data_IF_592141272946
#
_entry.id   IF_592141272946
#
_cell.length_a   1.000
_cell.length_b   1.000
_cell.length_c   1.000
_cell.angle_alpha   90.00
_cell.angle_beta   90.00
_cell.angle_gamma   90.00
#
_symmetry.space_group_name_H-M   'P 1'
#
loop_
_entity.id
_entity.type
_entity.pdbx_description
1 polymer ?
#
# COMPACT_ATOMS: atom_id res chain seq x y z
N UNK A 1 6.47 35.64 -53.16
CA UNK A 1 6.86 35.12 -52.92
C UNK A 1 7.18 34.79 -51.13
N UNK A 2 6.70 35.22 -49.73
CA UNK A 2 7.18 35.84 -49.12
C UNK A 2 6.27 35.55 -47.41
N UNK A 3 5.25 35.50 -47.79
CA UNK A 3 4.33 34.99 -46.16
C UNK A 3 4.20 33.85 -46.42
N UNK A 4 3.89 32.43 -47.52
CA UNK A 4 4.36 31.06 -47.50
C UNK A 4 5.17 30.32 -46.70
N UNK A 5 6.35 30.89 -46.90
CA UNK A 5 7.51 30.79 -46.54
C UNK A 5 7.58 30.89 -44.68
N UNK A 6 7.36 32.46 -44.33
CA UNK A 6 6.63 32.51 -43.44
C UNK A 6 5.94 31.77 -42.42
N UNK A 7 4.41 31.15 -43.21
CA UNK A 7 4.25 30.23 -42.43
C UNK A 7 4.90 28.83 -42.43
N UNK A 8 5.15 28.47 -43.49
CA UNK A 8 5.59 26.97 -42.94
C UNK A 8 6.81 26.85 -42.29
N UNK A 9 7.47 28.31 -41.98
CA UNK A 9 8.50 28.22 -40.85
C UNK A 9 7.91 28.14 -39.00
N UNK A 10 6.57 28.72 -39.09
CA UNK A 10 5.87 29.00 -37.86
C UNK A 10 5.06 28.01 -37.89
N UNK A 11 4.38 27.09 -38.75
CA UNK A 11 4.20 25.43 -38.23
C UNK A 11 4.88 24.01 -38.26
N UNK A 12 6.41 24.51 -38.59
CA UNK A 12 7.49 23.36 -38.15
C UNK A 12 7.83 24.12 -36.81
N UNK A 13 8.10 24.86 -36.26
CA UNK A 13 8.48 25.44 -34.73
C UNK A 13 7.58 24.58 -33.96
N UNK A 14 6.43 24.80 -34.52
CA UNK A 14 5.05 24.48 -33.34
C UNK A 14 5.38 23.05 -32.93
N UNK A 15 5.67 21.88 -34.50
CA UNK A 15 5.75 20.62 -33.89
C UNK A 15 7.07 20.15 -33.56
N UNK A 16 7.89 21.13 -33.18
CA UNK A 16 9.06 20.64 -32.49
C UNK A 16 9.37 20.57 -31.40
N UNK A 17 8.61 21.32 -30.71
CA UNK A 17 7.97 21.60 -29.14
C UNK A 17 7.12 20.11 -28.57
N UNK A 18 6.52 19.30 -29.31
CA UNK A 18 5.89 18.61 -28.79
C UNK A 18 6.78 17.34 -28.81
N UNK A 19 7.79 16.96 -29.11
CA UNK A 19 8.56 15.33 -28.66
C UNK A 19 9.78 16.07 -27.99
N UNK A 20 9.37 16.22 -26.68
CA UNK A 20 10.41 15.74 -25.21
C UNK A 20 9.78 14.51 -25.02
N UNK A 21 9.64 13.59 -25.42
CA UNK A 21 9.32 12.32 -25.02
C UNK A 21 10.35 11.72 -23.54
N UNK A 22 10.16 11.94 -22.34
CA UNK A 22 10.47 11.09 -21.39
C UNK A 22 12.11 11.50 -21.10
N UNK A 23 12.16 13.04 -19.82
CA UNK A 23 13.18 12.93 -18.80
C UNK A 23 12.96 11.84 -18.19
N UNK A 24 12.55 10.86 -17.59
CA UNK A 24 12.76 9.60 -16.80
C UNK A 24 13.55 10.31 -15.87
N UNK A 25 13.23 9.94 -14.50
CA UNK A 25 14.22 10.34 -13.31
C UNK A 25 15.89 10.19 -13.16
N UNK A 26 16.69 10.18 -14.07
CA UNK A 26 17.82 10.05 -14.06
C UNK A 26 17.95 9.64 -12.40
N UNK A 27 18.66 8.53 -12.08
CA UNK A 27 19.10 7.91 -11.07
C UNK A 27 20.22 8.55 -11.20
N UNK A 28 20.48 9.89 -10.62
CA UNK A 28 21.59 10.46 -10.07
C UNK A 28 22.39 9.78 -8.75
N UNK A 29 22.93 9.07 -8.65
CA UNK A 29 24.28 8.22 -7.59
C UNK A 29 24.32 9.59 -7.14
N UNK A 30 23.98 9.95 -6.12
CA UNK A 30 24.36 11.74 -5.03
C UNK A 30 25.35 11.04 -4.20
N UNK A 31 26.45 11.40 -4.70
CA UNK A 31 27.54 11.64 -4.03
C UNK A 31 27.57 12.69 -3.04
N UNK A 32 27.06 12.05 -1.67
CA UNK A 32 27.20 12.81 -0.72
C UNK A 32 28.06 12.96 0.28
N UNK A 33 28.56 13.91 0.16
CA UNK A 33 29.55 14.33 0.64
C UNK A 33 29.54 14.16 2.49
N UNK A 34 30.59 13.14 2.64
CA UNK A 34 30.46 12.46 4.60
C UNK A 34 30.20 13.57 5.88
N UNK A 35 30.40 14.77 5.41
CA UNK A 35 29.99 15.73 6.60
C UNK A 35 28.38 15.90 6.74
N UNK A 36 27.49 15.84 4.92
CA UNK A 36 26.21 16.23 5.03
C UNK A 36 25.88 14.60 4.49
N UNK A 37 26.09 13.48 5.39
CA UNK A 37 25.96 12.20 5.51
C UNK A 37 25.33 12.07 7.59
N UNK A 38 26.18 12.83 8.30
CA UNK A 38 26.10 12.81 9.43
C UNK A 38 24.54 13.56 9.74
N UNK A 39 24.83 14.53 9.22
CA UNK A 39 23.02 15.80 9.11
C UNK A 39 22.22 14.87 8.40
N UNK A 40 22.15 14.63 7.58
CA UNK A 40 21.14 13.35 6.90
C UNK A 40 20.67 12.40 7.72
N UNK A 41 21.70 11.62 8.28
CA UNK A 41 21.36 9.97 9.69
C UNK A 41 20.85 10.85 10.33
N UNK A 42 20.76 11.73 10.72
CA UNK A 42 20.74 12.43 12.31
C UNK A 42 19.15 13.29 12.01
N UNK A 43 19.05 13.70 10.62
CA UNK A 43 17.29 14.13 10.44
C UNK A 43 16.66 12.80 9.80
N UNK A 44 16.80 11.36 9.50
CA UNK A 44 16.44 10.03 9.19
C UNK A 44 15.88 9.91 10.47
N UNK A 45 16.74 9.67 11.45
CA UNK A 45 16.43 9.51 12.98
C UNK A 45 15.31 10.11 13.49
N UNK A 46 15.41 11.34 13.62
CA UNK A 46 14.67 12.22 13.84
C UNK A 46 13.06 12.03 13.20
N UNK A 47 13.06 11.65 12.37
CA UNK A 47 11.33 11.21 11.43
C UNK A 47 11.76 10.32 11.74
N UNK A 48 12.42 9.25 12.20
CA UNK A 48 11.73 7.87 12.75
C UNK A 48 11.50 8.10 13.53
N UNK A 49 11.94 8.97 14.63
CA UNK A 49 11.40 8.77 16.04
C UNK A 49 9.94 9.25 15.82
N UNK A 50 9.44 10.35 15.39
CA UNK A 50 8.01 10.81 15.28
C UNK A 50 7.13 10.14 14.20
N UNK A 51 7.72 9.40 13.51
CA UNK A 51 6.98 8.48 12.61
C UNK A 51 7.02 6.86 14.20
N UNK A 52 7.74 7.02 14.50
CA UNK A 52 7.29 5.81 15.87
C UNK A 52 6.49 5.64 16.67
N UNK A 53 6.63 7.42 17.24
CA UNK A 53 5.71 7.33 18.17
C UNK A 53 4.06 7.77 17.52
N UNK A 54 3.97 8.31 16.09
CA UNK A 54 2.84 8.61 15.74
C UNK A 54 2.08 7.44 15.60
N UNK A 55 2.66 6.35 15.08
CA UNK A 55 1.98 4.50 14.91
C UNK A 55 1.57 4.15 16.45
N UNK A 56 2.85 4.43 17.32
CA UNK A 56 2.26 3.87 18.34
C UNK A 56 0.83 4.54 19.01
N UNK A 57 0.75 5.87 18.90
CA UNK A 57 -0.08 6.41 19.50
C UNK A 57 -1.72 5.96 18.58
N UNK A 58 -1.74 6.22 17.35
CA UNK A 58 -2.85 5.70 16.41
C UNK A 58 -3.29 4.24 17.12
N UNK A 59 -2.20 3.56 16.92
CA UNK A 59 -2.37 1.50 17.79
C UNK A 59 -3.37 1.93 19.39
N UNK A 60 -2.50 2.12 20.02
CA UNK A 60 -3.40 2.69 21.06
C UNK A 60 -4.68 3.38 20.95
N UNK A 61 -5.20 4.44 20.16
CA UNK A 61 -6.19 4.94 19.57
C UNK A 61 -7.37 3.40 19.17
N UNK A 62 -7.08 2.90 18.10
CA UNK A 62 -7.59 1.59 17.92
C UNK A 62 -7.56 0.87 18.67
N UNK A 63 -6.73 0.06 19.91
CA UNK A 63 -7.29 -0.95 20.95
C UNK A 63 -7.94 -0.25 21.59
N UNK A 64 -8.27 0.99 22.06
CA UNK A 64 -9.29 1.86 23.06
C UNK A 64 -10.37 1.80 22.24
N UNK A 65 -10.88 2.25 21.08
CA UNK A 65 -11.78 2.10 20.02
C UNK A 65 -12.84 0.68 19.81
N UNK A 66 -11.56 -0.21 19.65
CA UNK A 66 -12.31 -1.49 19.60
C UNK A 66 -12.30 -2.45 20.95
N UNK A 67 -11.87 -1.76 22.19
CA UNK A 67 -12.04 -2.13 23.63
C UNK A 67 -13.52 -2.02 23.75
N UNK A 68 -13.81 -0.38 23.45
CA UNK A 68 -15.38 -0.20 23.86
C UNK A 68 -16.43 -0.49 22.67
N UNK A 69 -15.91 -0.69 21.21
CA UNK A 69 -17.35 -1.19 20.97
C UNK A 69 -17.47 -3.13 21.18
N UNK A 70 -16.55 -3.22 21.71
CA UNK A 70 -16.66 -4.83 22.39
C UNK A 70 -17.55 -4.93 23.68
N UNK A 71 -17.08 -3.59 24.53
CA UNK A 71 -18.53 -3.82 25.66
C UNK A 71 -19.88 -3.63 25.33
N UNK A 72 -20.31 -3.02 24.23
CA UNK A 72 -21.36 -3.65 23.16
C UNK A 72 -21.65 -4.51 23.50
N UNK A 73 -22.23 -5.16 24.49
CA UNK A 73 -22.28 -6.67 24.75
C UNK A 73 -22.74 -7.83 22.85
N UNK A 74 -21.46 -8.64 22.65
CA UNK A 74 -22.17 -9.74 21.69
C UNK A 74 -23.19 -10.32 21.53
N UNK A 75 -23.93 -9.10 20.75
CA UNK A 75 -24.87 -10.12 20.39
C UNK A 75 -25.22 -11.11 20.35
N UNK A 76 -26.37 -11.87 21.03
CA UNK A 76 -26.08 -13.42 21.33
C UNK A 76 -26.64 -14.15 19.81
N UNK A 77 -25.38 -14.69 19.23
CA UNK A 77 -25.10 -15.43 18.26
C UNK A 77 -26.19 -15.87 17.69
N UNK A 78 -26.49 -15.55 16.54
CA UNK A 78 -27.98 -15.95 16.22
C UNK A 78 -27.54 -17.61 16.15
N UNK A 79 -28.88 -18.79 16.52
CA UNK A 79 -28.45 -19.73 16.79
C UNK A 79 -29.17 -20.63 15.28
N UNK A 80 -27.96 -20.53 14.50
CA UNK A 80 -27.59 -21.23 12.83
C UNK A 80 -27.63 -22.26 13.09
N UNK A 81 -29.14 -22.95 12.29
CA UNK A 81 -28.64 -24.50 12.39
C UNK A 81 -27.33 -25.19 11.48
N UNK A 82 -26.88 -25.58 12.15
CA UNK A 82 -25.26 -26.32 12.05
C UNK A 82 -25.91 -27.87 11.33
N UNK A 83 -25.49 -27.54 9.26
CA UNK A 83 -26.18 -28.79 9.32
C UNK A 83 -25.17 -29.92 9.07
N UNK A 84 -25.83 -30.95 10.68
CA UNK A 84 -24.82 -31.89 10.98
C UNK A 84 -24.89 -32.78 9.86
N UNK A 85 -23.55 -33.52 9.93
CA UNK A 85 -23.11 -34.17 8.44
C UNK A 85 -23.96 -35.46 8.48
N UNK A 86 -24.70 -35.39 7.44
CA UNK A 86 -25.61 -37.10 6.99
C UNK A 86 -24.84 -38.40 7.37
N UNK A 87 -23.60 -37.80 7.33
CA UNK A 87 -22.91 -39.72 7.23
C UNK A 87 -21.32 -38.62 8.55
N UNK A 88 -20.78 -39.78 9.09
CA UNK A 88 -20.07 -39.79 10.12
C UNK A 88 -18.64 -40.18 8.70
N UNK A 89 -17.67 -39.35 9.46
CA UNK A 89 -16.35 -39.05 8.63
C UNK A 89 -15.79 -40.12 9.54
N UNK A 90 -15.56 -41.16 9.36
CA UNK A 90 -14.61 -42.36 9.97
C UNK A 90 -13.02 -41.61 9.31
N UNK A 91 -12.27 -42.10 10.21
CA UNK A 91 -10.96 -42.04 10.29
C UNK A 91 -10.38 -43.70 9.78
N UNK A 92 -9.72 -43.71 8.88
CA UNK A 92 -9.56 -44.49 7.93
C UNK A 92 -8.05 -44.62 7.73
N UNK A 93 -7.03 -45.63 8.24
CA UNK A 93 -5.60 -44.81 8.17
C UNK A 93 -5.06 -43.85 8.21
N UNK A 94 -4.57 -43.48 7.41
CA UNK A 94 -3.88 -41.92 7.13
C UNK A 94 -5.26 -40.88 6.50
N UNK A 95 -6.57 -41.43 5.85
CA UNK A 95 -7.42 -40.42 5.58
C UNK A 95 -8.96 -40.66 6.21
N UNK A 96 -9.95 -39.61 5.80
CA UNK A 96 -10.96 -39.53 6.46
C UNK A 96 -12.29 -40.20 5.33
N UNK A 97 -12.97 -41.27 5.71
CA UNK A 97 -13.92 -41.69 4.70
C UNK A 97 -15.34 -41.37 5.44
N UNK A 98 -16.69 -40.83 4.66
CA UNK A 98 -17.81 -40.79 4.79
C UNK A 98 -18.48 -41.83 4.74
N UNK A 99 -18.50 -42.76 5.90
CA UNK A 99 -19.82 -43.81 6.21
C UNK A 99 -21.30 -43.01 6.10
N UNK A 100 -21.89 -43.38 4.97
CA UNK A 100 -23.14 -42.90 5.13
C UNK A 100 -23.86 -44.03 4.84
N UNK A 101 -24.94 -44.55 5.93
CA UNK A 101 -25.67 -45.66 6.29
C UNK A 101 -27.22 -45.38 4.82
#
# INVERSE_FOLDING_TARGET
MSRLRLLTIFMSAMLATAMLPGAGPAASAQVLNPANRNTLVQQNELQMLENRLRRQQFQQQQQQFRAQDREIAPQQRPDVPQMKPTCQLQRSGNGFVSTCR
#
